data_IF_461835181070
#
_entry.id   IF_461835181070
#
_cell.length_a   1.000
_cell.length_b   1.000
_cell.length_c   1.000
_cell.angle_alpha   90.00
_cell.angle_beta   90.00
_cell.angle_gamma   90.00
#
_symmetry.space_group_name_H-M   'P 1'
#
loop_
_entity.id
_entity.type
_entity.pdbx_description
1 polymer ?
#
# COMPACT_ATOMS: atom_id res chain seq x y z
N UNK A 1 32.74 5.76 22.88
CA UNK A 1 32.38 6.51 21.57
C UNK A 1 32.00 5.83 20.53
N UNK A 2 33.05 5.29 19.48
CA UNK A 2 32.31 4.13 18.78
C UNK A 2 31.27 3.12 18.46
N UNK A 3 31.39 2.88 19.99
CA UNK A 3 30.44 1.53 19.79
C UNK A 3 28.48 1.72 20.08
N UNK A 4 28.98 2.74 20.44
CA UNK A 4 27.39 3.84 20.24
C UNK A 4 27.18 4.06 18.78
N UNK A 5 27.93 4.53 17.82
CA UNK A 5 27.28 4.46 16.52
C UNK A 5 27.25 3.55 15.77
N UNK A 6 28.12 2.98 16.12
CA UNK A 6 28.00 1.25 15.61
C UNK A 6 26.57 0.56 16.04
N UNK A 7 25.88 0.72 17.01
CA UNK A 7 24.55 0.55 17.60
C UNK A 7 23.60 1.29 16.99
N UNK A 8 24.12 2.64 16.69
CA UNK A 8 23.13 3.52 16.21
C UNK A 8 22.77 2.82 14.51
N UNK A 9 23.40 2.55 14.24
CA UNK A 9 24.02 2.64 12.54
C UNK A 9 22.92 0.90 12.47
N UNK A 10 23.46 0.27 13.66
CA UNK A 10 22.65 -1.24 13.38
C UNK A 10 21.14 -0.99 13.58
N UNK A 11 20.77 -0.14 14.63
CA UNK A 11 18.97 0.26 14.55
C UNK A 11 18.77 1.09 13.36
N UNK A 12 19.10 1.28 12.40
CA UNK A 12 18.67 2.14 11.58
C UNK A 12 18.41 1.38 10.72
N UNK A 13 19.42 0.01 10.48
CA UNK A 13 19.58 -0.63 9.01
C UNK A 13 18.54 -1.89 10.01
N UNK A 14 17.36 -2.07 10.76
CA UNK A 14 16.79 -2.96 11.39
C UNK A 14 15.34 -2.69 11.13
N UNK A 15 15.51 -1.54 10.90
CA UNK A 15 13.66 -0.59 10.68
C UNK A 15 13.00 -1.33 9.82
N UNK A 16 13.72 -2.15 8.40
CA UNK A 16 13.72 -2.97 7.19
C UNK A 16 12.14 -3.97 7.51
N UNK A 17 11.50 -3.84 7.88
CA UNK A 17 10.29 -4.34 7.34
C UNK A 17 8.83 -4.38 8.91
N UNK A 18 8.62 -2.64 8.71
CA UNK A 18 7.53 -1.89 9.47
C UNK A 18 6.68 -2.45 8.06
N UNK A 19 5.47 -3.39 8.00
CA UNK A 19 4.25 -3.63 7.02
C UNK A 19 3.75 -2.51 6.80
N UNK A 20 4.18 -1.65 5.80
CA UNK A 20 3.69 -0.07 5.84
C UNK A 20 2.47 -0.50 5.16
N UNK A 21 1.35 0.41 5.64
CA UNK A 21 0.29 0.72 4.88
C UNK A 21 -0.27 1.78 4.36
N UNK A 22 -1.01 2.09 3.45
CA UNK A 22 -1.82 3.32 2.64
C UNK A 22 -2.80 3.16 1.97
N UNK A 23 -3.19 4.51 1.41
CA UNK A 23 -4.35 4.47 0.97
C UNK A 23 -4.36 5.94 -0.63
N UNK A 24 -4.58 5.42 -1.24
CA UNK A 24 -4.49 6.43 -2.38
C UNK A 24 -5.69 6.10 -3.48
N UNK A 25 -5.90 7.62 -4.15
CA UNK A 25 -7.13 7.65 -5.08
C UNK A 25 -6.54 6.76 -6.02
N UNK A 26 -7.67 5.93 -6.71
CA UNK A 26 -7.33 5.15 -8.12
C UNK A 26 -7.50 6.48 -8.92
N UNK A 27 -7.73 6.21 -10.21
CA UNK A 27 -7.86 7.20 -11.33
C UNK A 27 -9.31 7.64 -11.63
N UNK A 28 -10.17 6.75 -10.96
CA UNK A 28 -11.85 6.57 -10.86
C UNK A 28 -11.95 7.55 -10.02
N UNK A 29 -11.08 7.84 -8.77
CA UNK A 29 -11.07 8.67 -7.60
C UNK A 29 -12.17 8.25 -6.67
N UNK A 30 -11.96 6.68 -6.82
CA UNK A 30 -12.18 5.40 -5.56
C UNK A 30 -10.47 5.42 -4.43
N UNK A 31 -11.30 5.98 -3.30
CA UNK A 31 -9.85 5.19 -2.52
C UNK A 31 -9.76 4.05 -2.28
N UNK A 32 -8.70 3.45 -2.57
CA UNK A 32 -8.09 2.07 -2.58
C UNK A 32 -6.70 2.19 -1.43
N UNK A 33 -7.29 0.84 -0.59
CA UNK A 33 -6.29 0.61 0.78
C UNK A 33 -5.06 -0.47 0.36
N UNK A 34 -3.93 -0.33 0.51
CA UNK A 34 -2.85 -0.95 0.45
C UNK A 34 -1.97 -1.59 1.64
N UNK A 35 -1.53 -2.32 1.57
CA UNK A 35 -0.08 -3.07 2.53
C UNK A 35 1.25 -3.29 1.40
N UNK A 36 1.87 -2.78 1.81
CA UNK A 36 3.55 -3.51 1.10
C UNK A 36 3.54 -4.55 1.62
N UNK A 37 4.16 -5.46 0.53
CA UNK A 37 3.95 -6.72 1.01
C UNK A 37 5.89 -7.29 0.36
N UNK A 38 6.24 -6.07 -0.76
CA UNK A 38 7.62 -6.52 -0.49
C UNK A 38 8.28 -5.06 -1.36
N UNK A 39 9.28 -4.65 -0.56
CA UNK A 39 10.28 -3.26 -1.13
C UNK A 39 11.34 -3.60 -1.96
N UNK A 40 11.36 -5.23 -2.37
CA UNK A 40 12.06 -5.52 -3.40
C UNK A 40 11.64 -6.76 -4.31
N UNK A 41 10.62 -6.90 -4.91
CA UNK A 41 10.33 -5.86 -6.07
C UNK A 41 9.50 -4.99 -5.87
N UNK A 42 9.18 -4.22 -4.67
CA UNK A 42 8.19 -3.15 -4.87
C UNK A 42 6.82 -4.16 -5.04
N UNK A 43 6.14 -4.68 -4.18
CA UNK A 43 5.02 -5.08 -4.60
C UNK A 43 3.80 -4.70 -3.70
N UNK A 44 2.60 -4.77 -3.72
CA UNK A 44 1.61 -4.41 -2.47
C UNK A 44 0.17 -5.10 -2.63
N UNK A 45 -0.24 -5.95 -1.60
CA UNK A 45 -1.34 -6.06 -1.47
C UNK A 45 -2.53 -4.96 -1.73
N UNK A 46 -3.25 -5.41 -2.33
CA UNK A 46 -4.96 -4.60 -2.10
C UNK A 46 -5.77 -4.79 -1.04
N UNK A 47 -5.90 -4.28 0.07
CA UNK A 47 -6.47 -4.89 1.27
C UNK A 47 -8.00 -4.23 1.31
N UNK A 48 -8.37 -3.21 0.93
CA UNK A 48 -9.09 -2.88 0.92
C UNK A 48 -10.09 -1.30 0.27
N UNK A 49 -11.53 -0.84 0.47
CA UNK A 49 -11.70 0.47 -0.03
C UNK A 49 -11.40 1.56 1.11
N UNK A 50 -11.27 2.76 0.67
CA UNK A 50 -11.83 3.97 2.02
C UNK A 50 -13.36 4.33 1.48
N UNK A 51 -13.94 5.46 2.21
CA UNK A 51 -15.12 5.36 1.96
C UNK A 51 -15.84 5.62 0.26
N UNK A 52 -16.72 5.28 -0.34
CA UNK A 52 -17.27 5.29 -1.41
C UNK A 52 -17.62 7.02 -1.91
N UNK A 53 -16.73 7.53 -2.59
CA UNK A 53 -17.38 9.02 -3.05
C UNK A 53 -18.88 9.06 -3.78
N UNK A 54 -19.35 10.39 -3.55
CA UNK A 54 -20.41 10.90 -3.63
C UNK A 54 -20.70 10.46 -5.53
N UNK A 55 -21.48 9.71 -6.46
CA UNK A 55 -21.50 9.57 -7.11
C UNK A 55 -21.29 8.31 -7.81
N UNK A 56 -20.90 7.42 -6.97
CA UNK A 56 -20.62 5.81 -6.92
C UNK A 56 -22.13 5.13 -6.50
N UNK A 57 -22.38 4.57 -7.55
CA UNK A 57 -23.70 3.71 -7.00
C UNK A 57 -23.96 2.27 -7.69
N UNK A 58 -24.60 1.14 -6.75
CA UNK A 58 -24.38 -0.14 -7.12
C UNK A 58 -24.09 0.00 -8.57
N UNK A 59 -23.41 -1.14 -9.02
CA UNK A 59 -23.17 -1.41 -10.56
C UNK A 59 -22.25 -0.49 -11.47
N UNK A 60 -21.67 0.86 -10.47
CA UNK A 60 -20.48 1.00 -11.14
C UNK A 60 -19.49 0.57 -11.22
N UNK A 61 -18.56 0.38 -12.69
CA UNK A 61 -17.23 -0.49 -12.40
C UNK A 61 -15.82 -0.01 -11.40
N UNK A 62 -15.18 -0.65 -10.75
CA UNK A 62 -13.97 -0.31 -9.99
C UNK A 62 -13.18 -0.86 -11.08
N UNK A 63 -12.37 0.18 -11.49
CA UNK A 63 -11.05 -0.31 -12.29
C UNK A 63 -9.79 -0.49 -11.12
N UNK A 64 -9.94 -1.79 -10.47
CA UNK A 64 -8.54 -2.31 -9.71
C UNK A 64 -6.89 -1.80 -10.79
N UNK A 65 -6.25 -1.00 -10.41
CA UNK A 65 -5.02 -0.76 -10.64
C UNK A 65 -4.20 -2.08 -10.84
N UNK A 66 -3.28 -2.06 -12.05
CA UNK A 66 -1.69 -2.99 -12.10
C UNK A 66 -0.83 -2.53 -11.18
N UNK A 67 -0.32 -1.02 -10.88
CA UNK A 67 0.53 -1.02 -10.54
C UNK A 67 0.03 0.49 -9.33
N UNK A 68 0.58 1.13 -8.38
CA UNK A 68 0.49 2.33 -7.46
C UNK A 68 1.20 2.88 -7.15
N UNK A 69 0.58 4.46 -7.74
CA UNK A 69 2.65 5.46 -6.80
C UNK A 69 2.08 5.97 -5.32
N UNK A 70 3.26 5.49 -4.62
CA UNK A 70 3.20 5.91 -3.51
C UNK A 70 5.01 5.60 -3.01
N UNK A 71 4.89 7.10 -1.79
CA UNK A 71 6.40 7.17 -1.16
C UNK A 71 6.94 7.45 -2.40
N UNK A 72 6.90 7.89 -3.60
CA UNK A 72 8.29 8.10 -4.47
C UNK A 72 8.86 6.84 -5.09
N UNK A 73 7.78 5.33 -4.94
CA UNK A 73 8.23 4.43 -5.58
C UNK A 73 6.45 4.00 -6.21
N UNK A 74 7.38 3.40 -7.19
CA UNK A 74 5.71 2.41 -7.74
C UNK A 74 5.79 0.96 -7.96
N UNK A 75 4.39 0.37 -7.27
CA UNK A 75 4.42 -0.94 -6.56
C UNK A 75 3.58 -1.74 -7.29
N UNK A 76 3.93 -2.78 -7.88
CA UNK A 76 3.15 -3.98 -8.09
C UNK A 76 1.96 -4.29 -7.56
N UNK A 77 0.72 -4.14 -8.15
CA UNK A 77 -0.36 -4.39 -7.28
C UNK A 77 -0.56 -6.57 -7.56
N UNK A 78 -0.46 -7.33 -6.87
CA UNK A 78 0.27 -8.60 -6.63
C UNK A 78 -1.19 -9.51 -6.26
N UNK A 79 -1.91 -9.23 -5.23
CA UNK A 79 -2.59 -9.71 -4.27
C UNK A 79 -3.56 -8.69 -4.38
N UNK A 80 -5.21 -9.48 -4.04
CA UNK A 80 -5.95 -8.48 -3.46
C UNK A 80 -6.34 -9.30 -2.03
N UNK A 81 -6.71 -9.04 -0.99
CA UNK A 81 -6.81 -9.59 0.21
C UNK A 81 -8.33 -10.00 0.37
N UNK A 82 -8.57 -11.61 1.10
CA UNK A 82 -9.67 -12.05 1.35
C UNK A 82 -10.77 -10.35 1.88
N UNK A 83 -11.91 -10.94 1.44
CA UNK A 83 -12.93 -9.71 1.83
C UNK A 83 -12.89 -7.95 1.69
N UNK A 84 -11.70 -7.52 0.88
CA UNK A 84 -11.56 -6.56 0.27
C UNK A 84 -12.19 -5.53 0.24
N UNK A 85 -13.89 -6.18 -0.20
CA UNK A 85 -14.66 -5.91 -1.16
C UNK A 85 -15.80 -5.56 -0.19
N UNK A 86 -15.94 -6.34 0.89
CA UNK A 86 -16.88 -6.87 2.04
C UNK A 86 -16.99 -5.73 3.22
N UNK A 87 -18.02 -5.20 3.80
CA UNK A 87 -18.34 -4.69 4.60
C UNK A 87 -18.84 -6.13 5.86
#
# INVERSE_FOLDING_TARGET
MKRFLFYLFAILYSVEFMAQSFTVNNSDGMPLKYTVTSTNPNEVKLTGRGTIPTGYTLGTELNVPATVFYGGSTYNVVEIAKNCFFL
#
